data_IF_568004857621
#
_entry.id   IF_568004857621
#
_cell.length_a   1.000
_cell.length_b   1.000
_cell.length_c   1.000
_cell.angle_alpha   90.00
_cell.angle_beta   90.00
_cell.angle_gamma   90.00
#
_symmetry.space_group_name_H-M   'P 1'
#
loop_
_entity.id
_entity.type
_entity.pdbx_description
1 polymer ?
#
# COMPACT_ATOMS: atom_id res chain seq x y z
N UNK A 1 -12.32 3.93 15.13
CA UNK A 1 -11.43 4.89 15.49
C UNK A 1 -10.48 3.65 16.19
N UNK A 2 -11.46 3.17 17.58
CA UNK A 2 -10.58 2.58 18.62
C UNK A 2 -9.16 2.04 18.15
N UNK A 3 -9.19 0.74 17.54
CA UNK A 3 -8.23 -0.44 17.20
C UNK A 3 -6.88 0.42 16.44
N UNK A 4 -7.35 1.54 16.22
CA UNK A 4 -6.07 2.51 15.26
C UNK A 4 -5.25 3.51 15.68
N UNK A 5 -6.88 3.98 16.85
CA UNK A 5 -5.93 4.95 17.70
C UNK A 5 -4.75 3.98 18.92
N UNK A 6 -5.58 2.43 19.36
CA UNK A 6 -4.71 1.96 20.13
C UNK A 6 -3.45 1.52 19.70
N UNK A 7 -3.40 0.88 18.64
CA UNK A 7 -1.94 0.95 17.91
C UNK A 7 -0.97 2.00 17.98
N UNK A 8 -1.81 3.22 17.98
CA UNK A 8 -0.76 4.34 17.38
C UNK A 8 -0.46 5.64 19.07
N UNK A 9 -1.34 4.71 20.09
CA UNK A 9 -1.14 5.72 21.51
C UNK A 9 -0.72 4.42 22.44
N UNK A 10 -0.69 3.13 22.21
CA UNK A 10 -0.19 2.10 23.59
C UNK A 10 1.15 2.30 23.77
N UNK A 11 1.65 2.59 24.76
CA UNK A 11 2.60 2.68 26.22
C UNK A 11 2.62 1.53 26.76
N UNK A 12 3.12 1.00 27.59
CA UNK A 12 3.46 0.47 28.73
C UNK A 12 4.66 0.24 29.41
N UNK A 13 5.01 1.29 30.20
CA UNK A 13 6.52 1.98 30.72
C UNK A 13 6.96 0.49 31.64
N UNK A 14 6.45 -0.38 31.99
CA UNK A 14 6.84 -2.05 31.85
C UNK A 14 7.42 -3.09 31.00
N UNK A 15 7.24 -2.69 29.81
CA UNK A 15 7.19 -3.35 28.22
C UNK A 15 8.72 -2.91 27.78
N UNK A 16 9.72 -3.82 27.79
CA UNK A 16 10.69 -3.53 26.63
C UNK A 16 10.53 -3.40 25.67
N UNK A 17 9.42 -3.50 24.84
CA UNK A 17 9.27 -2.85 23.19
C UNK A 17 8.66 -2.16 22.95
N UNK A 18 7.75 -1.51 23.95
CA UNK A 18 6.63 -0.60 23.92
C UNK A 18 6.75 0.21 25.67
N UNK A 19 7.91 0.53 25.94
CA UNK A 19 8.09 1.64 26.70
C UNK A 19 7.79 3.17 26.60
N UNK A 20 7.23 3.43 25.20
CA UNK A 20 7.02 4.37 24.68
C UNK A 20 6.11 4.19 23.61
N UNK A 21 4.84 4.79 23.35
CA UNK A 21 3.73 4.61 21.86
C UNK A 21 4.76 4.96 21.14
N UNK A 22 4.25 4.48 19.47
CA UNK A 22 4.49 4.82 18.52
C UNK A 22 4.37 6.10 18.51
N UNK A 23 3.05 6.90 18.49
CA UNK A 23 2.88 8.67 18.23
C UNK A 23 4.16 9.20 19.04
N UNK A 24 4.25 8.96 20.31
CA UNK A 24 5.28 9.63 21.04
C UNK A 24 6.64 9.69 19.99
N UNK A 25 6.94 8.67 19.71
CA UNK A 25 8.54 8.47 19.39
C UNK A 25 8.46 9.12 17.82
N UNK A 26 7.34 8.79 17.09
CA UNK A 26 7.34 9.61 16.00
C UNK A 26 7.45 11.04 16.21
N UNK A 27 6.67 12.07 16.89
CA UNK A 27 6.22 13.15 17.00
C UNK A 27 7.66 14.01 17.99
N UNK A 28 8.45 12.94 18.62
CA UNK A 28 9.62 14.01 19.26
C UNK A 28 10.73 13.49 17.83
N UNK A 29 10.88 12.49 16.83
CA UNK A 29 11.73 12.69 15.64
C UNK A 29 11.46 13.77 15.01
N UNK A 30 10.19 13.98 14.37
CA UNK A 30 10.15 14.91 14.02
C UNK A 30 10.08 16.44 14.32
N UNK A 31 9.89 16.52 15.91
CA UNK A 31 10.31 17.88 16.28
C UNK A 31 12.32 17.94 15.74
N UNK A 32 12.75 16.80 16.41
CA UNK A 32 14.53 17.04 16.63
C UNK A 32 14.57 17.15 14.86
N UNK A 33 13.96 16.28 13.93
CA UNK A 33 14.43 16.69 12.65
C UNK A 33 13.95 18.39 11.69
N UNK A 34 13.05 18.79 12.75
CA UNK A 34 12.49 20.58 12.56
C UNK A 34 13.31 21.26 12.70
N UNK A 35 14.15 20.80 14.11
CA UNK A 35 15.22 21.78 14.43
C UNK A 35 16.55 21.61 13.77
N UNK A 36 16.51 20.84 13.71
CA UNK A 36 18.46 19.90 12.57
C UNK A 36 17.99 20.64 11.72
N UNK A 37 16.94 20.57 10.68
CA UNK A 37 16.60 21.28 9.33
C UNK A 37 15.99 22.45 9.00
N UNK A 38 15.93 23.38 10.06
CA UNK A 38 15.51 24.52 10.40
C UNK A 38 15.90 25.83 9.26
N UNK A 39 16.80 25.83 8.62
CA UNK A 39 16.83 26.64 8.23
C UNK A 39 17.04 25.74 6.42
N UNK A 40 16.16 24.59 6.05
CA UNK A 40 15.67 24.49 4.78
C UNK A 40 14.55 24.35 4.55
N UNK A 41 14.08 24.67 3.33
CA UNK A 41 12.69 24.32 2.97
C UNK A 41 12.31 22.70 3.08
N UNK A 42 11.68 22.52 4.22
CA UNK A 42 11.11 20.89 3.99
C UNK A 42 9.38 20.71 3.85
N UNK A 43 9.57 19.33 3.56
CA UNK A 43 8.20 18.80 3.65
C UNK A 43 7.99 17.61 4.16
N UNK A 44 6.92 17.12 4.25
CA UNK A 44 6.80 15.65 5.17
C UNK A 44 6.08 14.92 4.83
N UNK A 45 6.46 13.22 4.26
CA UNK A 45 5.46 12.95 3.32
C UNK A 45 5.64 11.50 4.15
N UNK A 46 4.22 10.87 4.32
CA UNK A 46 3.92 9.57 4.90
C UNK A 46 3.38 9.00 4.17
N UNK A 47 3.63 6.99 3.84
CA UNK A 47 3.04 6.54 3.28
C UNK A 47 3.08 5.41 4.17
N UNK A 48 2.17 4.88 3.48
CA UNK A 48 1.80 3.07 4.33
C UNK A 48 1.20 2.26 3.02
N UNK A 49 0.55 1.05 3.38
CA UNK A 49 0.09 -0.14 2.95
C UNK A 49 -1.01 -0.46 3.87
N UNK A 50 -2.65 -1.15 3.72
CA UNK A 50 -2.96 -1.89 4.25
C UNK A 50 -3.48 -1.09 6.07
N UNK A 51 -2.83 -1.61 6.65
CA UNK A 51 -3.13 -1.07 8.45
C UNK A 51 -2.13 0.07 8.71
N UNK A 52 -0.83 -0.26 7.53
CA UNK A 52 0.05 0.68 7.69
C UNK A 52 -0.51 2.08 6.73
N UNK A 53 -1.12 2.13 6.14
CA UNK A 53 -1.98 3.22 5.10
C UNK A 53 -2.37 3.87 6.28
N UNK A 54 -3.67 3.58 7.13
CA UNK A 54 -4.14 3.45 8.68
C UNK A 54 -3.56 4.62 9.00
N UNK A 55 -2.37 4.27 9.66
CA UNK A 55 -1.23 5.07 10.55
C UNK A 55 -0.33 6.02 9.70
N UNK A 56 -0.60 5.32 8.53
CA UNK A 56 0.09 6.19 7.89
C UNK A 56 -0.92 7.97 7.59
N UNK A 57 -1.50 8.00 7.30
CA UNK A 57 -2.92 9.51 7.50
C UNK A 57 -3.14 9.76 8.79
N UNK A 58 -2.86 8.90 9.60
CA UNK A 58 -3.09 9.27 11.52
C UNK A 58 -1.73 9.73 11.65
N UNK A 59 -0.74 9.36 11.32
CA UNK A 59 0.55 10.33 11.84
C UNK A 59 0.48 11.40 10.56
N UNK A 60 0.20 11.50 9.65
CA UNK A 60 0.20 12.63 8.55
C UNK A 60 -0.76 14.29 9.03
N UNK A 61 -1.81 13.18 9.66
CA UNK A 61 -2.95 14.32 10.31
C UNK A 61 -2.44 14.61 11.68
N UNK A 62 -1.66 14.17 12.60
CA UNK A 62 -1.60 14.37 14.39
C UNK A 62 0.01 15.61 13.88
N UNK A 63 0.71 15.18 13.28
CA UNK A 63 1.82 16.53 12.40
C UNK A 63 1.16 17.72 11.84
N UNK A 64 0.22 17.60 10.94
CA UNK A 64 -0.01 18.74 10.47
C UNK A 64 -0.74 19.73 11.23
N UNK A 65 -1.52 18.81 12.41
CA UNK A 65 -2.63 19.28 13.87
C UNK A 65 -1.41 19.88 14.11
N UNK A 66 -0.88 19.15 14.75
CA UNK A 66 -0.02 19.44 16.51
C UNK A 66 1.63 19.95 16.27
N UNK A 67 2.35 19.48 15.13
CA UNK A 67 3.64 19.67 15.20
C UNK A 67 4.61 20.77 14.14
N UNK A 68 3.79 20.93 13.12
CA UNK A 68 4.50 21.72 12.00
C UNK A 68 3.29 22.95 11.67
N UNK A 69 3.67 24.05 11.79
CA UNK A 69 3.12 25.33 11.13
C UNK A 69 2.63 25.32 9.26
N UNK A 70 2.08 25.99 9.60
CA UNK A 70 0.87 25.66 8.18
C UNK A 70 1.47 26.27 6.84
N UNK A 71 3.32 26.34 6.66
CA UNK A 71 3.54 26.78 5.93
C UNK A 71 4.30 25.54 5.87
N UNK A 72 4.58 24.06 6.37
CA UNK A 72 5.32 23.25 6.21
C UNK A 72 4.07 22.20 5.60
N UNK A 73 4.50 21.76 4.39
CA UNK A 73 3.90 20.71 3.81
C UNK A 73 3.44 19.02 4.47
N UNK A 74 2.48 19.04 4.55
CA UNK A 74 2.71 17.38 5.14
C UNK A 74 1.56 16.99 4.19
N UNK A 75 2.30 15.14 3.31
CA UNK A 75 1.48 14.33 2.44
C UNK A 75 0.94 13.29 3.25
N UNK A 76 0.42 12.45 2.66
CA UNK A 76 0.13 10.75 2.55
C UNK A 76 -0.42 10.67 1.71
N UNK A 77 0.57 9.52 0.70
CA UNK A 77 0.41 8.32 0.62
C UNK A 77 -0.23 7.34 0.76
N UNK A 78 -1.11 6.90 0.29
CA UNK A 78 -1.80 5.64 1.37
C UNK A 78 -2.45 4.78 0.16
N UNK A 79 -2.21 3.20 0.43
CA UNK A 79 -1.89 2.04 -0.74
C UNK A 79 -3.17 1.38 0.11
N UNK A 80 -4.22 0.95 -0.48
CA UNK A 80 -5.25 -0.12 -0.05
C UNK A 80 -6.13 0.03 1.51
N UNK A 81 -6.04 1.29 1.89
CA UNK A 81 -6.31 1.50 3.13
C UNK A 81 -7.55 1.35 3.41
N UNK A 82 -7.63 0.74 4.83
CA UNK A 82 -9.19 0.75 5.47
C UNK A 82 -9.51 2.20 6.00
N UNK A 83 -10.64 2.13 5.90
CA UNK A 83 -11.41 3.38 6.38
C UNK A 83 -10.97 4.20 7.83
N UNK A 84 -10.31 5.22 8.05
CA UNK A 84 -9.63 5.72 9.48
C UNK A 84 -10.62 5.87 10.74
N UNK A 85 -12.11 6.85 9.62
CA UNK A 85 -12.78 7.24 10.81
C UNK A 85 -14.09 7.65 10.43
N UNK A 86 -14.88 8.31 10.82
CA UNK A 86 -16.15 8.72 10.35
C UNK A 86 -15.97 10.21 9.79
N UNK A 87 -17.57 10.64 9.58
CA UNK A 87 -17.35 11.91 8.76
C UNK A 87 -16.58 13.12 9.37
N UNK A 88 -17.06 13.39 10.63
CA UNK A 88 -16.26 14.61 11.73
C UNK A 88 -14.62 14.45 11.59
N UNK A 89 -14.42 13.47 11.74
CA UNK A 89 -12.70 12.75 11.38
C UNK A 89 -12.55 13.48 10.09
N UNK A 90 -13.06 12.90 9.21
CA UNK A 90 -12.85 13.69 7.68
C UNK A 90 -12.48 15.06 7.59
N UNK A 91 -13.84 15.65 8.11
CA UNK A 91 -14.17 16.84 7.70
C UNK A 91 -12.78 17.84 9.10
N UNK A 92 -12.21 17.26 9.56
CA UNK A 92 -11.24 17.50 10.22
C UNK A 92 -9.72 17.63 9.80
N UNK A 93 -9.61 16.47 8.85
CA UNK A 93 -8.49 16.29 7.84
C UNK A 93 -8.88 17.43 6.81
N UNK A 94 -9.56 17.62 6.29
CA UNK A 94 -9.98 18.61 5.33
C UNK A 94 -9.66 19.70 5.33
N UNK A 95 -9.68 20.11 6.87
CA UNK A 95 -9.74 21.46 7.20
C UNK A 95 -8.34 22.33 7.16
N UNK A 96 -7.59 21.04 7.32
CA UNK A 96 -6.20 21.38 7.14
C UNK A 96 -5.23 21.81 6.24
N UNK A 97 -4.77 23.01 5.62
CA UNK A 97 -4.94 23.75 4.48
C UNK A 97 -3.23 23.07 4.27
N UNK A 98 -2.06 22.44 4.82
CA UNK A 98 -0.96 21.63 4.70
C UNK A 98 -1.24 20.48 4.44
N UNK A 99 -2.45 19.63 4.98
CA UNK A 99 -2.08 18.46 5.18
C UNK A 99 -2.96 17.94 3.43
N UNK A 100 -2.18 17.09 2.33
CA UNK A 100 -2.60 16.40 1.44
C UNK A 100 -2.53 14.67 1.59
N UNK A 101 -3.97 14.26 1.20
CA UNK A 101 -3.96 12.63 1.25
C UNK A 101 -4.25 12.32 0.21
N UNK A 102 -3.12 11.29 -0.92
CA UNK A 102 -4.14 10.56 -1.91
C UNK A 102 -4.07 9.01 -1.53
N UNK A 103 -5.28 8.70 -1.61
CA UNK A 103 -5.52 6.90 -1.70
C UNK A 103 -5.81 5.89 -2.28
N UNK A 104 -4.93 5.66 -2.83
CA UNK A 104 -5.11 4.49 -3.98
C UNK A 104 -5.11 3.36 -3.88
N UNK A 105 -6.70 3.33 -4.70
CA UNK A 105 -7.70 1.27 -4.05
C UNK A 105 -7.52 0.87 -5.71
N UNK A 106 -7.39 -0.37 -5.38
CA UNK A 106 -7.47 -1.22 -6.36
C UNK A 106 -8.77 -1.51 -6.74
N UNK A 107 -9.60 -1.55 -7.66
CA UNK A 107 -11.16 -1.98 -7.92
C UNK A 107 -11.69 -3.16 -7.31
N UNK A 108 -11.05 -4.13 -6.91
CA UNK A 108 -10.98 -5.83 -6.60
C UNK A 108 -10.70 -5.75 -5.24
N UNK A 109 -10.33 -5.05 -4.71
CA UNK A 109 -9.37 -5.07 -3.21
C UNK A 109 -11.04 -4.60 -2.22
N UNK A 110 -10.63 -6.11 -1.29
CA UNK A 110 -12.03 -5.65 -0.14
C UNK A 110 -11.61 -4.74 0.85
N UNK A 111 -10.54 -4.90 1.02
CA UNK A 111 -9.87 -4.25 2.53
C UNK A 111 -10.30 -2.68 2.62
N UNK A 112 -10.38 -1.59 1.63
CA UNK A 112 -10.77 -0.47 1.69
C UNK A 112 -12.45 -0.07 2.02
N UNK A 113 -12.86 -1.31 1.99
CA UNK A 113 -14.41 -1.40 2.14
C UNK A 113 -14.48 -1.23 3.94
N UNK A 114 -13.60 -1.85 4.48
CA UNK A 114 -13.80 -1.85 5.82
C UNK A 114 -13.19 -0.75 6.63
N UNK A 115 -14.23 -0.74 7.63
CA UNK A 115 -14.84 -1.48 8.53
C UNK A 115 -16.40 -1.33 8.14
N UNK A 116 -16.76 -0.09 7.35
CA UNK A 116 -17.81 -0.15 7.23
C UNK A 116 -18.60 -1.30 6.24
N UNK A 117 -18.28 -1.68 5.48
CA UNK A 117 -18.88 -2.76 4.31
C UNK A 117 -17.66 -3.82 4.37
N UNK A 118 -18.54 -5.05 4.18
CA UNK A 118 -17.57 -6.34 4.50
C UNK A 118 -18.37 -7.10 3.17
N UNK A 119 -17.55 -8.34 2.38
CA UNK A 119 -18.42 -8.89 1.87
C UNK A 119 -18.87 -10.68 1.95
N UNK A 120 -20.15 -10.89 1.63
CA UNK A 120 -20.39 -12.08 1.97
C UNK A 120 -20.71 -12.93 0.74
N UNK A 121 -20.43 -14.62 1.17
CA UNK A 121 -20.44 -15.25 0.40
C UNK A 121 -22.29 -15.77 0.01
N UNK A 122 -23.04 -15.35 -0.55
CA UNK A 122 -24.41 -15.87 -1.45
C UNK A 122 -24.74 -17.11 -1.48
N UNK A 123 -23.44 -17.48 -2.67
CA UNK A 123 -23.65 -18.81 -3.41
C UNK A 123 -22.04 -19.20 -3.63
N UNK A 124 -21.37 -20.32 -4.06
CA UNK A 124 -19.95 -20.73 -4.48
C UNK A 124 -19.24 -19.72 -5.40
N UNK A 125 -20.33 -19.09 -6.16
CA UNK A 125 -19.45 -18.21 -6.99
C UNK A 125 -19.96 -16.52 -6.79
N UNK A 126 -21.00 -16.43 -6.19
CA UNK A 126 -21.35 -15.11 -5.95
C UNK A 126 -21.15 -14.34 -4.57
N UNK A 127 -20.69 -12.95 -4.41
CA UNK A 127 -20.32 -11.78 -3.19
C UNK A 127 -21.34 -10.98 -3.66
N UNK A 128 -21.70 -10.87 -2.71
CA UNK A 128 -22.59 -9.50 -2.42
C UNK A 128 -21.41 -8.28 -1.45
N UNK A 129 -22.02 -7.40 -1.52
CA UNK A 129 -21.19 -5.95 -0.33
C UNK A 129 -22.11 -5.96 0.73
N UNK A 130 -21.89 -6.25 1.71
CA UNK A 130 -23.20 -5.60 3.02
C UNK A 130 -22.56 -4.68 3.95
N UNK A 131 -23.42 -3.74 4.26
CA UNK A 131 -23.10 -2.43 5.47
C UNK A 131 -22.59 -4.15 6.75
N UNK A 132 -21.73 -3.39 7.10
CA UNK A 132 -21.59 -3.82 9.07
C UNK A 132 -22.19 -2.94 9.65
N UNK A 133 -22.02 -2.92 11.17
CA UNK A 133 -22.50 -2.08 12.36
C UNK A 133 -21.74 -1.07 12.57
N UNK A 134 -20.93 -0.69 11.51
CA UNK A 134 -19.38 0.51 11.70
C UNK A 134 -19.77 1.12 10.07
N UNK A 135 -21.21 1.34 9.78
CA UNK A 135 -21.44 2.15 8.92
C UNK A 135 -20.69 3.52 8.99
N UNK A 136 -20.55 4.30 9.93
CA UNK A 136 -20.59 5.65 10.20
C UNK A 136 -18.88 5.72 9.77
N UNK A 137 -18.25 4.76 9.54
CA UNK A 137 -16.83 5.08 8.68
C UNK A 137 -16.86 5.32 7.26
N UNK A 138 -15.92 6.12 6.94
CA UNK A 138 -16.44 6.76 5.41
C UNK A 138 -14.47 6.75 4.96
N UNK A 139 -14.78 7.10 3.68
CA UNK A 139 -13.62 7.11 3.16
C UNK A 139 -12.88 8.69 3.08
N UNK A 140 -11.65 8.87 2.87
CA UNK A 140 -10.92 9.62 3.20
C UNK A 140 -9.53 10.44 1.93
N UNK A 141 -9.31 11.50 2.25
CA UNK A 141 -8.54 12.06 1.04
C UNK A 141 -8.89 11.83 -0.35
N UNK A 142 -7.89 12.40 -1.47
CA UNK A 142 -8.28 12.56 -2.65
C UNK A 142 -7.87 10.94 -3.26
N UNK A 143 -9.69 10.50 -4.22
CA UNK A 143 -9.36 8.38 -4.49
C UNK A 143 -8.83 8.55 -6.16
N UNK A 144 -7.53 8.13 -5.79
CA UNK A 144 -7.14 7.49 -7.14
C UNK A 144 -7.60 6.03 -7.52
N UNK A 145 -8.54 5.69 -8.02
CA UNK A 145 -8.95 4.01 -8.09
C UNK A 145 -8.13 3.54 -9.57
N UNK A 146 -7.56 1.86 -9.44
CA UNK A 146 -6.64 1.61 -10.23
C UNK A 146 -7.35 0.30 -10.33
N UNK A 147 -7.43 -0.45 -11.45
CA UNK A 147 -7.70 -1.68 -12.17
C UNK A 147 -6.86 -2.80 -12.22
N UNK A 148 -5.62 -3.58 -11.15
CA UNK A 148 -5.11 -4.68 -11.55
C UNK A 148 -4.90 -6.00 -12.91
N UNK A 149 -6.40 -5.76 -13.04
CA UNK A 149 -6.92 -6.47 -14.32
C UNK A 149 -6.64 -6.15 -15.24
N UNK A 150 -6.51 -4.36 -15.48
CA UNK A 150 -6.02 -3.74 -16.74
C UNK A 150 -4.73 -4.46 -17.27
N UNK A 151 -3.37 -5.03 -16.07
CA UNK A 151 -2.36 -5.21 -16.51
C UNK A 151 -1.69 -6.50 -17.20
N UNK A 152 -1.81 -6.74 -18.85
CA UNK A 152 -0.96 -7.77 -19.17
C UNK A 152 0.20 -8.92 -18.81
N UNK A 153 0.43 -8.58 -17.78
CA UNK A 153 1.45 -9.17 -16.90
C UNK A 153 0.89 -9.86 -15.87
N UNK A 154 -0.58 -9.35 -15.43
CA UNK A 154 -0.51 -10.67 -14.14
C UNK A 154 -1.24 -11.53 -14.87
N UNK A 155 -1.15 -12.67 -14.03
CA UNK A 155 -2.05 -14.13 -14.32
C UNK A 155 -3.83 -13.46 -14.11
N UNK A 156 -4.75 -13.67 -14.80
CA UNK A 156 -5.81 -13.37 -14.76
C UNK A 156 -6.61 -13.93 -14.00
N UNK A 157 -6.01 -15.46 -13.21
CA UNK A 157 -6.72 -15.59 -12.33
C UNK A 157 -5.25 -16.45 -11.59
N UNK A 158 -5.32 -16.22 -9.93
CA UNK A 158 -4.47 -16.55 -8.90
C UNK A 158 -5.21 -17.35 -8.18
N UNK A 159 -4.34 -19.08 -8.47
CA UNK A 159 -5.15 -20.25 -8.37
C UNK A 159 -4.86 -20.47 -6.44
N UNK A 160 -5.20 -20.81 -5.40
CA UNK A 160 -5.46 -21.47 -4.23
C UNK A 160 -5.29 -20.03 -2.96
N UNK A 161 -5.57 -19.37 -3.62
CA UNK A 161 -5.59 -17.44 -2.46
C UNK A 161 -7.07 -17.40 -2.80
N UNK A 162 -7.53 -16.83 -1.47
CA UNK A 162 -8.77 -16.79 -1.19
C UNK A 162 -8.98 -15.54 -2.26
N UNK A 163 -9.90 -15.05 -2.59
CA UNK A 163 -9.82 -14.30 -3.85
C UNK A 163 -9.93 -12.59 -3.90
N UNK A 164 -10.26 -11.73 -2.42
CA UNK A 164 -10.23 -10.84 -2.18
C UNK A 164 -8.76 -10.26 -1.70
N UNK A 165 -8.10 -10.99 -1.06
CA UNK A 165 -6.81 -10.77 -1.14
C UNK A 165 -5.57 -10.47 -1.82
N UNK A 166 -5.94 -11.46 -2.93
CA UNK A 166 -5.11 -11.02 -4.01
C UNK A 166 -5.02 -9.44 -4.71
N UNK A 167 -5.87 -9.21 -4.68
CA UNK A 167 -6.04 -7.44 -5.23
C UNK A 167 -5.37 -6.76 -4.06
N UNK A 168 -5.50 -7.45 -2.78
CA UNK A 168 -4.89 -6.13 -1.83
C UNK A 168 -3.15 -6.15 -1.81
N UNK A 169 -2.79 -6.91 -2.65
CA UNK A 169 -1.06 -6.87 -3.05
C UNK A 169 -0.62 -5.38 -3.36
N UNK A 170 0.36 -5.04 -2.06
CA UNK A 170 1.40 -4.20 -2.72
C UNK A 170 2.06 -3.89 -4.32
N UNK A 171 2.57 -4.81 -4.33
CA UNK A 171 3.46 -4.88 -5.87
C UNK A 171 2.66 -4.74 -7.09
N UNK A 172 1.53 -5.88 -6.57
CA UNK A 172 0.50 -5.42 -7.93
C UNK A 172 0.34 -3.91 -7.92
N UNK A 173 -0.29 -3.69 -6.87
CA UNK A 173 -0.43 -2.17 -6.93
C UNK A 173 0.25 -1.20 -7.96
N UNK A 174 1.41 -1.45 -7.45
CA UNK A 174 2.52 -0.35 -7.43
C UNK A 174 2.54 -0.37 -9.19
N UNK A 175 3.05 -1.81 -9.72
CA UNK A 175 3.14 -2.48 -10.78
C UNK A 175 1.98 -1.62 -11.80
N UNK A 176 0.44 -1.89 -11.58
CA UNK A 176 -0.67 -1.14 -11.99
C UNK A 176 -0.57 0.44 -12.25
N UNK A 177 -0.67 0.94 -11.14
CA UNK A 177 -0.09 2.52 -11.33
C UNK A 177 0.74 2.95 -11.97
N UNK A 178 2.13 1.90 -12.02
CA UNK A 178 3.22 2.80 -13.29
C UNK A 178 2.77 2.83 -14.87
N UNK A 179 1.72 1.99 -14.80
CA UNK A 179 1.07 2.03 -16.36
C UNK A 179 -0.28 2.32 -16.48
N UNK A 180 -0.80 2.92 -15.19
CA UNK A 180 -2.47 3.51 -15.36
C UNK A 180 -2.61 4.50 -16.34
N UNK A 181 -2.84 4.64 -16.68
CA UNK A 181 -3.65 5.38 -17.69
C UNK A 181 -5.13 5.96 -18.04
N UNK A 182 -5.47 5.63 -16.69
CA UNK A 182 -6.81 6.12 -16.67
C UNK A 182 -7.99 5.02 -17.12
N UNK A 183 -9.18 5.41 -16.01
CA UNK A 183 -10.28 4.16 -16.18
C UNK A 183 -10.58 3.78 -17.33
N UNK A 184 -10.27 4.27 -18.12
CA UNK A 184 -11.35 4.18 -19.78
C UNK A 184 -9.84 3.76 -20.46
N UNK A 185 -8.63 4.12 -19.95
CA UNK A 185 -7.39 3.55 -20.63
C UNK A 185 -6.96 2.52 -20.74
N UNK A 186 -5.90 2.11 -21.83
CA UNK A 186 -5.36 1.04 -21.63
C UNK A 186 -4.40 1.08 -20.69
N UNK A 187 -3.77 0.16 -20.35
CA UNK A 187 -2.24 -0.29 -19.25
C UNK A 187 -1.31 -0.01 -20.65
N UNK A 188 -0.55 1.29 -20.56
CA UNK A 188 0.74 1.84 -20.69
C UNK A 188 1.80 1.28 -20.15
N UNK A 189 2.22 0.23 -20.59
CA UNK A 189 3.50 -0.32 -20.34
C UNK A 189 5.08 0.48 -21.01
N UNK A 190 4.54 1.36 -21.87
CA UNK A 190 5.42 2.52 -21.99
C UNK A 190 6.18 3.10 -20.68
N UNK A 191 5.43 3.31 -20.00
CA UNK A 191 4.99 4.52 -18.81
C UNK A 191 5.83 3.77 -17.40
N UNK A 192 5.65 1.87 -17.79
CA UNK A 192 6.52 1.03 -16.93
C UNK A 192 8.21 1.15 -16.50
N UNK A 193 8.55 1.74 -15.49
CA UNK A 193 9.88 2.43 -15.23
C UNK A 193 10.33 1.33 -13.84
N UNK A 194 9.39 0.63 -13.59
CA UNK A 194 9.48 -0.89 -12.37
C UNK A 194 10.06 -1.73 -13.00
N UNK A 195 11.05 -2.43 -12.18
CA UNK A 195 10.79 -3.81 -12.91
C UNK A 195 10.15 -4.65 -12.96
N UNK A 196 9.51 -5.92 -13.39
CA UNK A 196 8.66 -6.38 -12.67
C UNK A 196 8.96 -8.08 -12.04
N UNK A 197 10.53 -8.31 -11.71
CA UNK A 197 10.71 -8.83 -10.77
C UNK A 197 10.10 -8.47 -9.65
N UNK A 198 10.14 -7.13 -8.59
CA UNK A 198 9.29 -6.90 -7.83
C UNK A 198 7.84 -7.93 -7.61
N UNK A 199 7.36 -7.52 -8.53
CA UNK A 199 5.81 -8.18 -8.39
C UNK A 199 5.68 -9.73 -7.91
N UNK A 200 6.88 -10.32 -8.29
CA UNK A 200 6.71 -12.15 -8.01
C UNK A 200 7.61 -12.23 -6.48
N UNK A 201 8.47 -11.05 -6.07
CA UNK A 201 9.07 -10.49 -4.70
C UNK A 201 8.69 -11.52 -3.56
N UNK A 202 7.28 -11.96 -3.29
CA UNK A 202 6.86 -12.55 -1.92
C UNK A 202 5.83 -13.60 -2.77
N UNK A 203 5.64 -13.58 -4.06
CA UNK A 203 4.34 -13.80 -4.11
C UNK A 203 4.17 -14.56 -6.02
N UNK A 204 3.02 -15.10 -6.05
CA UNK A 204 3.21 -15.60 -7.70
C UNK A 204 2.29 -15.06 -8.47
N UNK A 205 1.85 -14.12 -8.89
CA UNK A 205 1.31 -13.35 -9.56
C UNK A 205 1.53 -12.73 -11.44
N UNK A 206 2.77 -12.89 -11.72
CA UNK A 206 3.44 -12.60 -12.95
C UNK A 206 3.09 -13.93 -14.16
N UNK A 207 2.83 -13.62 -15.12
CA UNK A 207 2.44 -15.18 -16.29
C UNK A 207 3.47 -15.92 -16.18
N UNK A 208 3.34 -16.89 -16.32
CA UNK A 208 5.09 -18.33 -16.66
C UNK A 208 5.94 -17.03 -17.95
N UNK A 209 5.34 -16.57 -18.91
CA UNK A 209 5.87 -16.54 -20.26
C UNK A 209 7.56 -15.55 -19.57
N UNK A 210 6.90 -14.68 -18.74
CA UNK A 210 8.17 -13.29 -17.69
C UNK A 210 8.98 -14.03 -17.31
N UNK A 211 9.35 -15.49 -16.95
CA UNK A 211 10.39 -16.04 -16.87
C UNK A 211 10.99 -15.79 -14.95
N UNK A 212 9.97 -15.32 -14.55
CA UNK A 212 10.23 -14.38 -13.30
C UNK A 212 9.94 -15.55 -12.06
N UNK A 213 11.03 -15.82 -11.14
CA UNK A 213 10.52 -17.16 -10.14
C UNK A 213 9.58 -16.21 -9.47
N UNK A 214 8.77 -17.39 -9.00
CA UNK A 214 7.68 -16.92 -7.34
C UNK A 214 8.60 -16.67 -6.52
N UNK A 215 7.49 -15.43 -5.66
CA UNK A 215 8.68 -15.73 -3.75
C UNK A 215 9.64 -15.62 -4.07
N UNK A 216 10.85 -15.13 -5.30
CA UNK A 216 12.27 -14.99 -5.37
C UNK A 216 12.97 -14.29 -4.32
N UNK A 217 12.20 -13.63 -3.51
CA UNK A 217 13.12 -12.53 -2.34
C UNK A 217 13.77 -14.10 -1.27
N UNK A 218 12.71 -14.91 -1.04
CA UNK A 218 12.82 -15.55 0.51
C UNK A 218 14.88 -16.58 -0.04
N UNK A 219 14.71 -17.51 -0.65
CA UNK A 219 16.12 -18.49 -1.17
C UNK A 219 16.93 -18.16 -2.10
N UNK A 220 17.78 -17.00 -1.17
CA UNK A 220 19.03 -16.70 -2.27
C UNK A 220 18.38 -16.00 -3.33
N UNK A 221 17.23 -15.44 -3.38
CA UNK A 221 16.79 -14.40 -4.72
C UNK A 221 16.33 -15.94 -5.56
N UNK A 222 16.86 -17.10 -5.41
CA UNK A 222 16.43 -18.04 -6.51
C UNK A 222 16.51 -17.36 -8.00
N UNK A 223 18.05 -17.51 -7.87
CA UNK A 223 18.49 -17.15 -9.21
C UNK A 223 18.07 -16.03 -9.59
N UNK A 224 17.61 -14.61 -9.40
CA UNK A 224 17.05 -13.28 -9.72
C UNK A 224 18.45 -12.66 -9.20
N UNK A 225 18.77 -11.52 -10.21
CA UNK A 225 19.65 -10.90 -10.00
C UNK A 225 19.65 -9.47 -10.87
N UNK A 226 20.40 -8.65 -10.00
CA UNK A 226 20.08 -6.98 -10.43
C UNK A 226 20.70 -6.49 -11.73
N UNK A 227 20.34 -6.49 -12.47
CA UNK A 227 21.23 -5.76 -13.91
C UNK A 227 21.95 -4.59 -13.72
N UNK A 228 22.34 -4.25 -14.58
CA UNK A 228 23.02 -2.99 -14.97
C UNK A 228 22.24 -1.51 -14.73
N UNK A 229 20.58 -2.35 -15.60
CA UNK A 229 19.85 -1.28 -15.78
C UNK A 229 18.98 -1.06 -14.47
N UNK A 230 19.19 -1.61 -13.19
CA UNK A 230 18.47 -1.78 -11.98
C UNK A 230 16.99 -2.92 -12.12
N UNK A 231 16.84 -3.53 -12.97
CA UNK A 231 16.00 -5.01 -12.96
C UNK A 231 16.52 -5.85 -12.58
N UNK A 232 15.00 -6.63 -11.53
CA UNK A 232 15.54 -7.57 -11.57
C UNK A 232 15.37 -8.74 -12.64
N UNK A 233 15.62 -9.63 -12.67
CA UNK A 233 16.26 -10.60 -13.82
C UNK A 233 16.60 -11.93 -13.41
N UNK A 234 16.19 -13.32 -14.27
CA UNK A 234 17.11 -14.40 -13.88
C UNK A 234 17.82 -14.50 -14.44
N UNK A 235 18.56 -14.77 -13.76
CA UNK A 235 20.30 -15.16 -13.85
C UNK A 235 20.83 -15.58 -15.80
N UNK A 236 21.22 -15.32 -16.34
CA UNK A 236 22.06 -15.30 -17.58
C UNK A 236 22.20 -17.07 -18.12
N UNK A 237 23.19 -17.44 -16.66
CA UNK A 237 23.46 -18.69 -16.36
C UNK A 237 22.44 -19.82 -16.27
N UNK A 238 21.38 -19.41 -15.22
CA UNK A 238 20.36 -20.43 -14.90
C UNK A 238 19.31 -20.32 -16.01
N UNK A 239 18.92 -19.52 -16.85
CA UNK A 239 18.06 -19.10 -17.95
C UNK A 239 18.38 -19.90 -18.96
N UNK A 240 19.64 -21.17 -19.09
CA UNK A 240 19.74 -21.84 -20.26
C UNK A 240 19.85 -23.54 -19.14
N UNK A 241 19.59 -23.45 -18.20
CA UNK A 241 19.36 -24.87 -17.40
C UNK A 241 17.62 -25.27 -17.28
N UNK A 242 16.75 -24.62 -17.37
CA UNK A 242 15.78 -24.61 -17.89
C UNK A 242 14.82 -25.30 -18.95
N UNK A 243 15.82 -24.98 -20.34
CA UNK A 243 15.29 -25.72 -21.79
C UNK A 243 16.06 -27.56 -21.18
N UNK A 244 16.24 -27.83 -20.57
CA UNK A 244 16.95 -29.34 -20.14
C UNK A 244 16.65 -30.21 -18.98
N UNK A 245 15.12 -29.71 -18.37
CA UNK A 245 14.37 -30.52 -17.40
C UNK A 245 13.18 -31.12 -17.91
N UNK A 246 13.09 -32.83 -17.70
CA UNK A 246 12.05 -33.39 -18.38
C UNK A 246 11.33 -33.39 -18.02
N UNK A 247 9.80 -32.89 -18.28
CA UNK A 247 8.50 -32.80 -18.17
C UNK A 247 8.25 -33.90 -16.76
#
# INVERSE_FOLDING_TARGET
MGGWLSIYNTSDPNSEFIPSSARKQLLQSIKELLEKYKNEKVSITCTGHSLGACLAALSAFDIAMNVVTPDINVSAFIFASPQLGNQAFKQMMEKLPNLKVLSVKNESDIVPLWPSKMREQVNDNTWVTVPTKWQEYVDFGVELRIDTKKSPYLKDEIKGTFPPFVYHHLQGMLHSLSGWNGKDGDFDWGLVKRSLGWVNMLNDYLKKEYKIQANWWGEKNKGMVLNDHGYWVLSPVLDRYDHDLPE
#
